data_IF_705716786973
#
_entry.id   IF_705716786973
#
_cell.length_a   1.000
_cell.length_b   1.000
_cell.length_c   1.000
_cell.angle_alpha   90.00
_cell.angle_beta   90.00
_cell.angle_gamma   90.00
#
_symmetry.space_group_name_H-M   'P 1'
#
loop_
_entity.id
_entity.type
_entity.pdbx_description
1 polymer ?
#
# COMPACT_ATOMS: atom_id res chain seq x y z
N UNK A 1 40.18 37.66 -12.50
CA UNK A 1 39.70 36.96 -13.51
C UNK A 1 39.53 35.67 -12.05
N UNK A 2 38.64 34.58 -12.36
CA UNK A 2 37.69 34.54 -12.72
C UNK A 2 35.66 34.31 -12.22
N UNK A 3 34.87 34.92 -12.31
CA UNK A 3 33.72 34.96 -11.91
C UNK A 3 33.35 33.81 -11.61
N UNK A 4 32.73 32.65 -10.76
CA UNK A 4 31.44 31.79 -10.71
C UNK A 4 30.34 32.35 -10.73
N UNK A 5 29.70 31.74 -11.89
CA UNK A 5 28.26 32.17 -12.47
C UNK A 5 27.03 31.81 -12.07
N UNK A 6 25.70 31.57 -11.58
CA UNK A 6 24.89 31.88 -11.16
C UNK A 6 24.16 30.22 -11.48
N UNK A 7 24.59 29.25 -10.63
CA UNK A 7 23.48 28.29 -10.25
C UNK A 7 22.24 28.36 -10.17
N UNK A 8 21.42 28.34 -11.84
CA UNK A 8 20.17 28.07 -11.74
C UNK A 8 19.91 26.65 -11.07
N UNK A 9 19.16 27.33 -10.41
CA UNK A 9 18.14 26.15 -8.98
C UNK A 9 17.35 26.71 -9.16
N UNK A 10 16.05 26.33 -10.59
CA UNK A 10 14.75 26.34 -10.48
C UNK A 10 13.57 24.72 -10.08
N UNK A 11 12.91 24.99 -8.81
CA UNK A 11 12.84 23.34 -8.51
C UNK A 11 12.44 23.88 -7.29
N UNK A 12 11.68 24.69 -6.50
CA UNK A 12 11.16 25.12 -5.73
C UNK A 12 10.49 23.97 -4.47
N UNK A 13 11.46 23.21 -4.41
CA UNK A 13 10.61 22.02 -3.13
C UNK A 13 9.92 22.83 -2.20
N UNK A 14 8.35 23.41 -1.81
CA UNK A 14 8.02 23.44 -0.64
C UNK A 14 8.15 22.11 0.25
N UNK A 15 8.79 22.25 1.01
CA UNK A 15 9.57 21.19 2.05
C UNK A 15 8.56 22.22 3.64
N UNK A 16 7.01 21.74 3.49
CA UNK A 16 6.75 22.03 4.67
C UNK A 16 7.60 21.64 6.06
N UNK A 17 8.64 22.75 6.23
CA UNK A 17 8.90 22.19 7.65
C UNK A 17 7.89 22.18 8.85
N UNK A 18 7.06 21.32 9.06
CA UNK A 18 6.13 21.59 10.44
C UNK A 18 6.93 21.56 11.63
N UNK A 19 7.44 23.01 12.02
CA UNK A 19 7.85 23.37 13.14
C UNK A 19 6.66 23.15 14.05
N UNK A 20 7.01 22.09 14.67
CA UNK A 20 5.57 22.02 16.26
C UNK A 20 6.53 23.11 17.14
N UNK A 21 5.96 24.33 16.91
CA UNK A 21 6.18 25.07 18.15
C UNK A 21 5.92 24.26 19.40
N UNK A 22 6.46 24.34 20.59
CA UNK A 22 6.69 23.40 21.55
C UNK A 22 5.42 24.16 22.20
N UNK A 23 4.50 23.02 22.60
CA UNK A 23 3.25 23.43 23.61
C UNK A 23 2.22 24.70 23.45
N UNK A 24 1.71 24.93 22.30
CA UNK A 24 0.19 24.57 22.34
C UNK A 24 -0.95 23.82 21.99
N UNK A 25 -1.15 23.17 22.97
CA UNK A 25 -2.60 22.53 22.97
C UNK A 25 -3.82 23.13 22.29
N UNK A 26 -4.09 23.43 20.71
CA UNK A 26 -5.34 23.78 20.33
C UNK A 26 -6.21 23.45 21.16
N UNK A 27 -6.82 23.68 22.74
CA UNK A 27 -8.08 23.40 23.18
C UNK A 27 -9.50 23.68 21.74
N UNK A 28 -9.51 23.15 21.18
CA UNK A 28 -10.84 22.83 20.14
C UNK A 28 -11.76 22.20 21.16
N UNK A 29 -12.12 22.99 21.53
CA UNK A 29 -13.38 22.51 22.45
C UNK A 29 -14.75 21.92 21.64
N UNK A 30 -14.68 22.32 20.37
CA UNK A 30 -15.55 21.89 19.56
C UNK A 30 -15.34 20.55 18.73
N UNK A 31 -14.68 19.85 19.13
CA UNK A 31 -14.75 18.47 18.85
C UNK A 31 -15.96 17.70 19.59
N UNK A 32 -16.91 17.32 18.99
CA UNK A 32 -18.33 16.65 19.78
C UNK A 32 -17.68 15.39 20.91
N UNK A 33 -17.80 15.57 21.79
CA UNK A 33 -17.29 14.49 22.81
C UNK A 33 -18.50 13.33 21.76
N UNK A 34 -17.24 12.78 21.19
CA UNK A 34 -17.83 11.54 20.47
C UNK A 34 -18.72 10.32 21.22
N UNK A 35 -20.01 10.40 21.51
CA UNK A 35 -20.73 9.44 22.61
C UNK A 35 -20.13 8.03 22.62
N UNK A 36 -19.70 7.38 23.71
CA UNK A 36 -20.20 5.59 23.34
C UNK A 36 -21.13 5.12 23.82
N UNK A 37 -21.49 4.19 22.49
CA UNK A 37 -22.19 3.27 22.15
C UNK A 37 -21.74 1.82 22.77
N UNK A 38 -22.83 1.42 23.21
CA UNK A 38 -22.93 -0.35 23.05
C UNK A 38 -22.40 -0.93 22.07
N UNK A 39 -21.27 -1.77 22.61
CA UNK A 39 -21.20 -2.76 21.44
C UNK A 39 -21.85 -4.43 21.51
N UNK A 40 -22.64 -4.89 20.78
CA UNK A 40 -23.35 -6.01 20.55
C UNK A 40 -23.14 -6.89 19.40
N UNK A 41 -21.74 -7.64 19.30
CA UNK A 41 -21.71 -8.14 18.05
C UNK A 41 -22.48 -9.69 18.08
N UNK A 42 -22.63 -10.38 16.84
CA UNK A 42 -23.48 -11.32 16.98
C UNK A 42 -22.47 -12.57 17.26
N UNK A 43 -23.28 -13.36 18.06
CA UNK A 43 -22.55 -14.62 18.80
C UNK A 43 -23.15 -15.85 18.72
N UNK A 44 -21.78 -16.64 17.96
CA UNK A 44 -22.45 -18.17 17.15
C UNK A 44 -22.03 -19.25 18.15
N UNK A 45 -22.80 -20.66 18.50
CA UNK A 45 -22.49 -21.74 19.32
C UNK A 45 -20.88 -22.11 18.97
N UNK A 46 -20.17 -22.89 19.87
CA UNK A 46 -19.31 -23.42 19.51
C UNK A 46 -18.80 -23.63 18.55
N UNK A 47 -19.69 -25.05 18.12
CA UNK A 47 -19.21 -25.98 16.81
C UNK A 47 -19.26 -25.25 15.77
N UNK A 48 -20.38 -23.91 15.72
CA UNK A 48 -20.69 -23.09 14.29
C UNK A 48 -19.07 -22.15 14.11
N UNK A 49 -18.40 -21.60 15.25
CA UNK A 49 -17.43 -20.90 15.51
C UNK A 49 -16.41 -21.77 14.90
N UNK A 50 -15.79 -22.87 15.56
CA UNK A 50 -14.95 -23.82 14.94
C UNK A 50 -14.94 -24.17 13.60
N UNK A 51 -16.39 -24.78 12.99
CA UNK A 51 -16.47 -24.43 11.89
C UNK A 51 -15.89 -23.67 10.80
N UNK A 52 -16.52 -22.19 11.05
CA UNK A 52 -16.05 -21.41 10.43
C UNK A 52 -14.69 -20.74 10.56
N UNK A 53 -14.36 -21.04 11.55
CA UNK A 53 -12.23 -20.74 11.71
C UNK A 53 -11.83 -21.65 11.03
N UNK A 54 -11.89 -23.07 10.63
CA UNK A 54 -11.90 -24.04 9.94
C UNK A 54 -12.05 -23.57 8.37
N UNK A 55 -12.79 -23.11 8.39
CA UNK A 55 -13.03 -23.05 6.75
C UNK A 55 -12.41 -21.84 5.96
N UNK A 56 -12.26 -20.96 7.23
CA UNK A 56 -11.49 -19.34 6.86
C UNK A 56 -10.60 -19.75 6.96
N UNK A 57 -9.44 -20.73 7.72
CA UNK A 57 -8.42 -20.94 7.89
C UNK A 57 -8.32 -21.87 6.10
N UNK A 58 -8.64 -22.46 5.70
CA UNK A 58 -8.72 -23.65 4.80
C UNK A 58 -9.14 -22.40 3.63
N UNK A 59 -10.16 -21.23 3.47
CA UNK A 59 -9.55 -20.48 2.45
C UNK A 59 -8.56 -19.38 2.14
N UNK A 60 -7.69 -19.10 3.63
CA UNK A 60 -6.58 -18.12 3.42
C UNK A 60 -5.17 -19.18 2.79
N UNK A 61 -5.34 -20.31 3.38
CA UNK A 61 -3.93 -21.31 2.98
C UNK A 61 -4.27 -21.18 1.42
N UNK A 62 -5.21 -21.04 1.19
CA UNK A 62 -5.02 -21.43 -0.73
C UNK A 62 -4.31 -20.53 -1.51
N UNK A 63 -4.37 -19.15 -0.64
CA UNK A 63 -3.79 -18.01 -1.35
C UNK A 63 -2.35 -17.89 -1.80
N UNK A 64 -1.45 -17.72 -2.53
CA UNK A 64 -0.38 -17.96 -3.46
C UNK A 64 0.19 -16.35 -3.78
N UNK A 65 1.26 -15.68 -3.58
CA UNK A 65 1.34 -15.03 -4.14
C UNK A 65 2.27 -15.47 -6.15
N UNK A 66 0.47 -14.81 -6.76
CA UNK A 66 0.80 -14.93 -7.90
C UNK A 66 1.69 -14.14 -8.83
N UNK A 67 2.72 -14.04 -10.11
CA UNK A 67 2.84 -13.28 -10.63
C UNK A 67 2.61 -13.15 -12.27
N UNK A 68 1.79 -14.08 -12.63
CA UNK A 68 1.05 -14.34 -13.97
C UNK A 68 -0.29 -14.16 -13.46
N UNK A 69 -0.83 -13.03 -14.60
CA UNK A 69 -1.97 -12.43 -14.39
C UNK A 69 -2.94 -11.90 -15.42
N UNK A 70 -3.71 -12.56 -15.26
CA UNK A 70 -4.52 -12.59 -16.98
C UNK A 70 -5.11 -11.00 -17.31
N UNK A 71 -5.31 -10.71 -18.92
CA UNK A 71 -5.72 -9.80 -19.12
C UNK A 71 -7.05 -9.56 -19.44
N UNK A 72 -7.89 -10.65 -18.51
CA UNK A 72 -9.19 -10.41 -18.32
C UNK A 72 -9.65 -9.62 -17.38
N UNK A 73 -11.17 -9.11 -17.97
CA UNK A 73 -11.17 -7.64 -16.95
C UNK A 73 -11.78 -8.22 -15.59
N UNK A 74 -11.73 -7.77 -14.41
CA UNK A 74 -12.29 -7.83 -13.33
C UNK A 74 -13.77 -6.80 -13.05
N UNK A 75 -14.95 -7.52 -12.75
CA UNK A 75 -16.08 -6.36 -12.56
C UNK A 75 -15.49 -5.44 -11.47
N UNK A 76 -15.34 -4.27 -11.66
CA UNK A 76 -15.64 -3.50 -11.04
C UNK A 76 -15.84 -2.68 -9.47
N UNK A 77 -17.07 -3.52 -9.27
CA UNK A 77 -17.63 -3.66 -7.52
C UNK A 77 -16.78 -4.61 -7.23
N UNK A 78 -16.17 -5.45 -7.73
CA UNK A 78 -15.45 -6.46 -6.79
C UNK A 78 -14.06 -5.89 -6.16
N UNK A 79 -13.50 -4.84 -7.41
CA UNK A 79 -12.11 -3.98 -6.62
C UNK A 79 -12.86 -2.94 -5.68
N UNK A 80 -13.76 -2.53 -5.94
CA UNK A 80 -14.51 -1.55 -4.85
C UNK A 80 -14.90 -2.22 -3.17
N UNK A 81 -15.47 -3.08 -3.26
CA UNK A 81 -15.57 -4.47 -2.18
C UNK A 81 -14.64 -4.67 -1.42
N UNK A 82 -13.23 -5.11 -2.22
CA UNK A 82 -11.72 -5.30 -1.39
C UNK A 82 -11.28 -3.95 -0.50
N UNK A 83 -11.13 -2.95 -1.55
CA UNK A 83 -10.76 -1.40 -1.25
C UNK A 83 -11.86 -1.24 0.25
N UNK A 84 -13.20 -1.31 0.61
CA UNK A 84 -13.77 -1.21 0.93
C UNK A 84 -13.23 -2.21 2.76
N UNK A 85 -13.36 -3.40 2.03
CA UNK A 85 -13.04 -4.50 3.33
C UNK A 85 -11.73 -4.08 3.92
N UNK A 86 -10.61 -3.64 3.03
CA UNK A 86 -9.34 -2.70 3.48
C UNK A 86 -9.08 -1.38 4.38
N UNK A 87 -10.41 -0.91 4.20
CA UNK A 87 -10.45 0.44 5.00
C UNK A 87 -11.26 -0.15 6.53
N UNK A 88 -12.09 -1.26 6.60
CA UNK A 88 -12.15 -1.72 7.72
C UNK A 88 -11.06 -1.94 8.88
N UNK A 89 -9.69 -1.52 8.52
CA UNK A 89 -8.76 -1.82 9.76
C UNK A 89 -8.62 -0.87 10.63
N UNK A 90 -8.37 -1.32 11.53
CA UNK A 90 -7.84 -0.02 12.78
C UNK A 90 -6.61 0.46 12.09
N UNK A 91 -6.85 2.20 12.77
CA UNK A 91 -6.07 3.03 13.46
C UNK A 91 -5.50 4.06 14.20
N UNK A 92 -4.62 4.50 14.41
CA UNK A 92 -4.41 4.72 15.48
C UNK A 92 -5.17 6.29 15.23
N UNK A 93 -5.50 6.59 16.63
CA UNK A 93 -6.48 7.69 16.21
C UNK A 93 -7.19 7.64 15.32
N UNK A 94 -8.08 6.88 14.81
CA UNK A 94 -9.19 6.79 14.31
C UNK A 94 -8.49 7.49 12.66
N UNK A 95 -7.28 7.90 12.62
CA UNK A 95 -6.43 8.52 10.98
C UNK A 95 -6.42 8.04 10.05
N UNK A 96 -6.89 7.05 9.97
CA UNK A 96 -7.50 6.66 8.64
C UNK A 96 -6.46 6.45 7.48
N UNK A 97 -5.31 6.75 7.05
CA UNK A 97 -3.97 7.08 6.84
C UNK A 97 -3.52 5.98 5.36
N UNK A 98 -4.89 5.74 4.82
CA UNK A 98 -4.58 4.92 3.62
C UNK A 98 -5.16 5.85 2.48
N UNK A 99 -4.26 5.57 1.69
CA UNK A 99 -5.47 6.29 0.07
C UNK A 99 -5.03 4.90 -1.21
N UNK A 100 -5.69 4.28 -1.48
CA UNK A 100 -6.02 2.83 -2.65
C UNK A 100 -6.23 3.78 -3.93
N UNK A 101 -4.90 3.60 -4.66
CA UNK A 101 -4.79 4.18 -6.39
C UNK A 101 -5.54 3.13 -6.86
N UNK A 102 -6.06 3.58 -7.55
CA UNK A 102 -6.64 2.23 -8.73
C UNK A 102 -6.19 2.85 -10.33
N UNK A 103 -5.60 2.05 -10.64
CA UNK A 103 -5.16 2.29 -12.44
C UNK A 103 -5.64 0.89 -12.88
N UNK A 104 -6.62 1.43 -14.15
CA UNK A 104 -6.45 0.73 -15.12
C UNK A 104 -6.42 1.39 -16.55
N UNK A 105 -6.16 2.92 -17.13
CA UNK A 105 -5.53 3.10 -18.13
C UNK A 105 -3.99 2.80 -18.45
N UNK A 106 -4.15 1.96 -19.59
CA UNK A 106 -3.16 1.36 -20.34
C UNK A 106 -1.92 2.06 -20.39
N UNK A 107 -1.38 2.82 -20.70
CA UNK A 107 -1.29 4.14 -20.89
C UNK A 107 -0.11 4.29 -19.64
N UNK A 108 -1.16 4.56 -18.42
CA UNK A 108 -0.60 4.78 -17.02
C UNK A 108 0.37 3.62 -16.26
N UNK A 109 -0.47 2.51 -16.43
CA UNK A 109 0.38 1.00 -16.42
C UNK A 109 1.24 0.88 -16.69
N UNK A 110 1.59 0.84 -18.28
CA UNK A 110 2.94 0.70 -18.90
C UNK A 110 4.43 1.99 -18.34
N UNK A 111 3.36 3.20 -18.11
CA UNK A 111 4.83 4.48 -17.38
C UNK A 111 5.29 3.84 -16.21
N UNK A 112 4.47 3.42 -15.28
CA UNK A 112 4.10 2.64 -13.81
C UNK A 112 5.75 1.31 -14.08
N UNK A 113 4.95 0.30 -14.85
CA UNK A 113 6.03 -0.46 -15.16
C UNK A 113 7.81 -0.01 -15.59
N UNK A 114 7.60 0.83 -16.60
CA UNK A 114 8.99 1.09 -17.01
C UNK A 114 9.73 1.82 -15.56
N UNK A 115 9.42 2.89 -14.49
CA UNK A 115 9.95 2.68 -13.43
C UNK A 115 10.18 2.09 -12.66
N UNK A 116 9.23 1.21 -12.47
CA UNK A 116 9.49 -0.08 -11.52
C UNK A 116 10.56 -1.24 -11.75
N UNK A 117 10.76 -1.10 -13.51
CA UNK A 117 11.86 -2.34 -14.03
C UNK A 117 13.11 -1.66 -13.92
N UNK A 118 13.22 -0.48 -14.11
CA UNK A 118 14.40 0.49 -13.89
C UNK A 118 15.00 0.43 -12.29
N UNK A 119 14.14 1.16 -11.48
CA UNK A 119 14.68 0.73 -9.90
C UNK A 119 14.93 -0.87 -9.65
N UNK A 120 14.19 -1.59 -9.88
CA UNK A 120 14.52 -3.01 -9.76
C UNK A 120 15.94 -3.82 -10.29
N UNK A 121 16.10 -3.28 -11.70
CA UNK A 121 17.00 -3.18 -12.17
C UNK A 121 18.65 -2.88 -11.29
N UNK A 122 18.35 -1.62 -11.02
CA UNK A 122 19.38 -1.45 -9.85
C UNK A 122 19.48 -1.79 -8.65
N UNK A 123 18.06 -1.84 -7.87
CA UNK A 123 18.11 -2.72 -6.47
C UNK A 123 19.00 -4.03 -7.08
N UNK A 124 18.64 -5.14 -7.77
CA UNK A 124 19.33 -6.00 -7.99
C UNK A 124 20.84 -6.60 -8.17
N UNK A 125 21.24 -5.49 -9.26
CA UNK A 125 22.50 -5.25 -9.24
C UNK A 125 23.68 -5.12 -8.21
N UNK A 126 23.12 -3.81 -7.42
CA UNK A 126 23.28 -2.92 -6.66
C UNK A 126 23.45 -2.86 -5.13
N UNK A 127 21.58 -2.67 -4.91
CA UNK A 127 21.21 -1.97 -3.90
C UNK A 127 20.90 -3.47 -2.93
N UNK A 128 20.95 -4.59 -3.19
CA UNK A 128 19.66 -6.12 -2.12
C UNK A 128 21.12 -6.87 -1.76
N UNK A 129 22.60 -6.59 -2.20
CA UNK A 129 23.34 -7.32 -1.69
C UNK A 129 23.61 -9.01 -1.93
N UNK A 130 24.47 -9.92 -1.79
CA UNK A 130 24.65 -10.99 -2.31
C UNK A 130 23.56 -12.39 -1.46
N UNK A 131 23.24 -12.27 -0.21
CA UNK A 131 22.25 -12.68 0.66
C UNK A 131 20.84 -12.67 -0.08
N UNK A 132 20.69 -11.42 -0.43
CA UNK A 132 19.07 -11.16 -0.59
C UNK A 132 19.02 -11.50 -1.81
N UNK A 133 19.88 -11.82 -2.64
CA UNK A 133 19.62 -12.13 -4.11
C UNK A 133 19.66 -13.87 -3.81
N UNK A 134 20.81 -14.14 -3.16
CA UNK A 134 20.41 -15.34 -2.55
C UNK A 134 18.96 -16.19 -2.76
N UNK A 135 18.27 -15.60 -1.92
CA UNK A 135 17.06 -15.73 -0.73
C UNK A 135 16.10 -15.40 -1.97
N UNK A 136 16.00 -14.73 -3.06
CA UNK A 136 15.15 -14.79 -3.88
C UNK A 136 15.25 -15.39 -5.37
N UNK A 137 16.53 -15.95 -5.26
CA UNK A 137 16.74 -17.50 -6.23
C UNK A 137 15.35 -18.11 -6.01
N UNK A 138 15.01 -18.52 -5.24
CA UNK A 138 14.02 -20.10 -5.07
C UNK A 138 12.95 -19.21 -5.57
N UNK A 139 12.56 -17.96 -5.27
CA UNK A 139 11.25 -17.38 -5.62
C UNK A 139 11.31 -17.50 -7.23
N UNK A 140 11.99 -17.61 -8.25
CA UNK A 140 12.69 -17.13 -9.41
C UNK A 140 12.42 -15.68 -10.26
N UNK A 141 12.61 -14.72 -9.52
CA UNK A 141 11.86 -13.24 -10.09
C UNK A 141 13.42 -12.41 -10.41
N UNK A 142 12.67 -11.83 -10.69
CA UNK A 142 13.94 -10.88 -12.07
C UNK A 142 12.89 -9.26 -11.41
N UNK A 143 13.52 -8.31 -12.68
CA UNK A 143 13.39 -6.81 -12.72
C UNK A 143 12.02 -6.68 -13.60
N UNK A 144 12.22 -7.81 -14.31
CA UNK A 144 10.75 -7.95 -15.65
C UNK A 144 9.57 -7.99 -14.86
N UNK A 145 8.65 -6.92 -14.51
CA UNK A 145 7.18 -7.18 -13.89
C UNK A 145 6.29 -6.84 -15.29
N UNK A 146 5.86 -7.78 -16.00
CA UNK A 146 5.39 -7.79 -17.11
C UNK A 146 3.47 -7.94 -16.55
N UNK A 147 3.19 -8.53 -15.48
CA UNK A 147 1.91 -8.61 -14.63
C UNK A 147 2.02 -6.33 -14.47
N UNK A 148 2.26 -5.83 -14.70
CA UNK A 148 1.93 -4.52 -14.70
C UNK A 148 0.97 -3.71 -15.33
N UNK A 149 1.34 -4.69 -16.29
CA UNK A 149 0.42 -4.34 -18.33
C UNK A 149 -0.01 -5.00 -18.30
N UNK A 150 -0.31 -6.55 -17.52
CA UNK A 150 -1.79 -7.42 -18.38
C UNK A 150 -2.90 -6.92 -17.54
#
# INVERSE_FOLDING_TARGET
>A
GAARGPKNVIGTFHFFEIILDDDEWVENNEEEALAHVPYSPQRYPEETMLQRSKDFYSLMNQRRSVRFISPEPVPREVIDKVILTAGTAPSGAHTEPWTFVVVSEMDTKHKIRLIVEEEEEVNYRQRMGDKWVHDLARLRTNWIKEYLVT
#
